data_IF_998085343642
#
_entry.id   IF_998085343642
#
_cell.length_a   1.000
_cell.length_b   1.000
_cell.length_c   1.000
_cell.angle_alpha   90.00
_cell.angle_beta   90.00
_cell.angle_gamma   90.00
#
_symmetry.space_group_name_H-M   'P 1'
#
loop_
_entity.id
_entity.type
_entity.pdbx_description
1 polymer ?
#
# COMPACT_ATOMS: atom_id res chain seq x y z
N UNK A 1 -15.88 8.68 -9.95
CA UNK A 1 -14.35 9.01 -10.28
C UNK A 1 -13.83 7.00 -10.51
N UNK A 2 -13.46 7.14 -12.10
CA UNK A 2 -12.98 5.48 -12.62
C UNK A 2 -11.74 5.80 -11.86
N UNK A 3 -11.10 4.48 -11.05
CA UNK A 3 -10.07 3.94 -10.97
C UNK A 3 -9.39 3.27 -11.99
N UNK A 4 -8.40 3.92 -12.34
CA UNK A 4 -7.43 3.47 -13.10
C UNK A 4 -6.51 2.01 -13.10
N UNK A 5 -6.64 1.22 -13.80
CA UNK A 5 -5.99 0.07 -13.29
C UNK A 5 -4.30 0.48 -12.95
N UNK A 6 -3.97 0.02 -11.79
CA UNK A 6 -3.06 0.15 -10.88
C UNK A 6 -1.95 -0.74 -10.98
N UNK A 7 -0.30 -0.28 -11.28
CA UNK A 7 0.95 -1.32 -11.59
C UNK A 7 1.65 -1.48 -10.28
N UNK A 8 1.53 -2.63 -9.67
CA UNK A 8 2.13 -3.36 -8.64
C UNK A 8 3.90 -3.07 -8.41
N UNK A 9 4.27 -3.03 -9.70
CA UNK A 9 5.82 -2.70 -10.08
C UNK A 9 6.01 -1.48 -10.29
N UNK A 10 5.08 -0.41 -10.08
CA UNK A 10 5.48 0.90 -10.46
C UNK A 10 7.08 1.63 -9.38
N UNK A 11 7.77 1.94 -10.46
CA UNK A 11 9.04 2.57 -10.35
C UNK A 11 9.23 3.63 -11.04
N UNK A 12 8.25 5.20 -10.14
CA UNK A 12 8.55 6.00 -10.91
C UNK A 12 9.52 7.08 -10.22
N UNK A 13 10.51 6.91 -9.16
CA UNK A 13 10.96 7.72 -8.46
C UNK A 13 12.97 7.33 -8.84
N UNK A 14 13.45 8.17 -9.04
CA UNK A 14 15.05 7.87 -8.65
C UNK A 14 16.03 9.19 -8.12
N UNK A 15 15.69 8.56 -6.50
CA UNK A 15 16.69 9.29 -5.43
C UNK A 15 18.10 8.51 -5.84
N UNK A 16 19.08 9.16 -4.69
CA UNK A 16 20.22 8.76 -4.61
C UNK A 16 20.42 6.94 -4.37
N UNK A 17 21.11 6.01 -5.15
CA UNK A 17 20.75 4.71 -5.14
C UNK A 17 20.99 4.28 -3.47
N UNK A 18 21.89 4.98 -3.01
CA UNK A 18 21.90 4.34 -1.07
C UNK A 18 21.13 4.70 -0.53
N UNK A 19 20.13 5.92 -1.31
CA UNK A 19 18.95 6.64 0.24
C UNK A 19 18.19 5.90 -0.47
N UNK A 20 17.27 5.12 -1.80
CA UNK A 20 16.22 4.38 -2.05
C UNK A 20 16.86 2.99 -1.49
N UNK A 21 17.71 2.54 -1.17
CA UNK A 21 18.39 1.54 -0.69
C UNK A 21 18.18 1.28 0.66
N UNK A 22 18.29 2.38 1.35
CA UNK A 22 18.22 2.74 2.73
C UNK A 22 16.85 2.92 3.40
N UNK A 23 16.29 3.23 2.59
CA UNK A 23 14.60 3.20 2.96
C UNK A 23 14.28 1.79 3.95
N UNK A 24 15.16 0.31 3.59
CA UNK A 24 15.06 -0.28 4.25
C UNK A 24 15.10 -0.27 5.82
N UNK A 25 15.43 0.58 5.88
CA UNK A 25 15.62 0.92 7.43
C UNK A 25 14.93 1.75 8.50
N UNK A 26 13.73 1.71 7.50
CA UNK A 26 12.54 2.07 8.27
C UNK A 26 11.87 0.47 8.57
N UNK A 27 12.26 -0.36 7.97
CA UNK A 27 11.72 -2.14 8.38
C UNK A 27 12.22 -2.46 9.16
N UNK A 28 13.95 -2.46 9.17
CA UNK A 28 14.44 -3.57 10.05
C UNK A 28 15.70 -2.98 10.25
N UNK A 29 16.82 -1.54 11.16
CA UNK A 29 17.94 -1.60 11.59
C UNK A 29 18.57 -2.60 12.26
N UNK A 30 20.07 -2.02 12.41
CA UNK A 30 20.81 -2.11 13.71
C UNK A 30 19.83 -1.38 15.38
N UNK A 31 19.63 -2.17 16.53
CA UNK A 31 18.78 -2.15 17.28
C UNK A 31 19.61 -0.74 18.63
N UNK A 32 20.49 -0.21 17.67
CA UNK A 32 21.67 0.63 18.63
C UNK A 32 20.42 1.99 18.33
N UNK A 33 20.75 3.07 18.71
CA UNK A 33 19.78 4.46 18.56
C UNK A 33 20.40 4.99 17.13
N UNK A 34 21.50 5.51 16.60
CA UNK A 34 21.93 6.03 15.82
C UNK A 34 21.60 5.13 14.43
N UNK A 35 20.84 3.74 14.42
CA UNK A 35 21.43 3.13 13.16
C UNK A 35 19.94 2.78 12.55
N UNK A 36 18.85 3.70 12.69
CA UNK A 36 17.42 3.82 12.03
C UNK A 36 17.76 4.74 10.94
N UNK A 37 16.36 4.94 10.45
CA UNK A 37 16.41 5.91 8.98
C UNK A 37 16.43 7.51 9.28
N UNK A 38 17.53 7.76 8.93
CA UNK A 38 17.46 9.22 8.66
C UNK A 38 16.55 9.82 7.90
N UNK A 39 16.70 11.38 7.96
CA UNK A 39 16.10 12.28 7.42
C UNK A 39 15.71 11.86 5.53
N UNK A 40 16.87 11.58 5.18
CA UNK A 40 16.96 11.39 3.79
C UNK A 40 16.28 10.09 3.17
N UNK A 41 16.55 9.22 4.12
CA UNK A 41 15.65 7.79 4.00
C UNK A 41 14.24 7.98 4.18
N UNK A 42 13.83 8.99 4.79
CA UNK A 42 12.35 9.04 4.94
C UNK A 42 11.92 9.88 3.74
N UNK A 43 12.56 11.22 3.49
CA UNK A 43 12.27 11.35 2.04
C UNK A 43 11.87 11.00 1.02
N UNK A 44 12.90 9.70 0.84
CA UNK A 44 12.99 8.85 -0.45
C UNK A 44 11.64 7.96 -0.26
N UNK A 45 11.26 7.34 0.70
CA UNK A 45 10.06 6.59 1.15
C UNK A 45 8.89 7.63 0.62
N UNK A 46 8.79 8.95 1.43
CA UNK A 46 7.94 9.98 1.38
C UNK A 46 8.00 10.31 -0.70
N UNK A 47 9.01 10.44 -1.16
CA UNK A 47 9.19 10.35 -2.79
C UNK A 47 8.57 9.24 -3.42
N UNK A 48 8.73 7.95 -3.24
CA UNK A 48 8.11 7.09 -3.59
C UNK A 48 6.60 6.86 -3.10
N UNK A 49 5.99 7.14 -2.09
CA UNK A 49 4.75 6.87 -1.98
C UNK A 49 3.87 7.92 -2.37
N UNK A 50 4.81 9.39 -2.33
CA UNK A 50 4.22 10.78 -3.09
C UNK A 50 3.95 10.21 -4.73
N UNK A 51 4.74 9.19 -5.51
CA UNK A 51 4.51 9.56 -6.86
C UNK A 51 3.84 8.42 -6.77
N UNK A 52 3.40 7.21 -6.24
CA UNK A 52 2.41 6.13 -6.89
C UNK A 52 0.99 6.07 -6.16
N UNK A 53 -0.25 5.79 -7.22
CA UNK A 53 -1.69 5.99 -6.56
C UNK A 53 -1.63 5.05 -6.00
N UNK A 54 -3.04 5.07 -5.31
CA UNK A 54 -3.55 4.04 -4.62
C UNK A 54 -3.80 2.70 -4.97
N UNK A 55 -4.29 2.52 -6.28
CA UNK A 55 -4.50 1.34 -6.79
C UNK A 55 -3.15 0.83 -7.20
N UNK A 56 -1.90 1.81 -7.41
CA UNK A 56 -0.53 1.14 -7.72
C UNK A 56 -0.01 0.00 -6.19
N UNK A 57 -0.67 0.91 -4.87
CA UNK A 57 -0.33 0.24 -3.43
C UNK A 57 -0.98 -1.49 -3.89
N UNK A 58 -2.40 -1.01 -4.01
CA UNK A 58 -3.25 -1.98 -4.06
C UNK A 58 -3.24 -3.52 -4.85
N UNK A 59 -2.35 -2.92 -5.96
CA UNK A 59 -1.60 -4.23 -6.98
C UNK A 59 -0.69 -4.76 -6.18
N UNK A 60 0.70 -4.02 -5.22
CA UNK A 60 1.98 -4.23 -5.16
C UNK A 60 1.02 -5.47 -3.44
N UNK A 61 -0.03 -4.94 -2.76
CA UNK A 61 -0.07 -5.76 -1.85
C UNK A 61 -1.27 -6.89 -2.12
N UNK A 62 -2.03 -7.23 -3.23
CA UNK A 62 -2.55 -8.20 -3.86
C UNK A 62 -1.31 -9.10 -4.55
N UNK A 63 -0.20 -8.61 -4.87
CA UNK A 63 0.84 -9.86 -5.58
C UNK A 63 1.78 -10.10 -4.55
N UNK A 64 1.53 -9.96 -3.01
CA UNK A 64 2.34 -9.84 -2.17
C UNK A 64 2.06 -11.38 -1.41
N UNK A 65 2.91 -11.78 -1.08
CA UNK A 65 2.85 -13.47 -0.41
C UNK A 65 1.99 -12.86 0.81
N UNK A 66 1.25 -13.72 0.69
CA UNK A 66 -0.06 -13.80 1.79
C UNK A 66 0.23 -14.72 3.27
N UNK A 67 1.03 -15.95 2.71
CA UNK A 67 1.85 -16.74 3.73
C UNK A 67 3.65 -16.33 4.18
N UNK A 68 3.63 -14.84 4.24
CA UNK A 68 5.21 -14.33 4.48
C UNK A 68 5.17 -14.81 6.15
N UNK A 69 6.54 -15.20 6.25
CA UNK A 69 6.43 -15.41 7.67
C UNK A 69 7.35 -14.39 8.61
N UNK A 70 7.01 -13.58 9.52
CA UNK A 70 7.63 -12.92 10.31
C UNK A 70 9.18 -13.22 10.59
N UNK A 71 10.00 -12.18 10.71
CA UNK A 71 11.34 -11.57 11.55
C UNK A 71 12.27 -12.60 10.26
N UNK A 72 12.06 -12.02 9.22
CA UNK A 72 13.30 -11.94 8.04
C UNK A 72 14.12 -10.74 8.26
N UNK A 73 14.77 -10.91 7.67
CA UNK A 73 15.54 -9.52 6.86
C UNK A 73 15.52 -9.04 5.86
N UNK A 74 15.11 -7.45 5.61
CA UNK A 74 15.36 -6.58 5.26
C UNK A 74 15.40 -6.81 3.73
N UNK A 75 16.83 -7.15 3.76
CA UNK A 75 17.24 -7.62 2.25
C UNK A 75 17.38 -8.56 1.44
N UNK A 76 16.00 -9.64 2.59
CA UNK A 76 15.61 -10.92 2.16
C UNK A 76 14.04 -10.74 1.61
N UNK A 77 13.47 -9.32 1.98
CA UNK A 77 12.35 -9.12 1.23
C UNK A 77 11.80 -9.12 -0.34
N UNK A 78 11.56 -10.04 -0.47
CA UNK A 78 10.61 -9.90 -2.33
C UNK A 78 9.67 -8.87 -2.75
N UNK A 79 8.69 -8.96 -1.62
CA UNK A 79 7.69 -8.39 -1.77
C UNK A 79 7.43 -7.20 -0.55
N UNK A 80 6.27 -6.77 -0.73
CA UNK A 80 5.42 -5.43 0.25
C UNK A 80 5.28 -6.43 1.75
N UNK A 81 5.06 -7.49 1.49
CA UNK A 81 4.49 -8.84 3.21
C UNK A 81 6.13 -8.37 3.60
N UNK A 82 7.21 -9.08 2.85
CA UNK A 82 8.17 -9.59 3.47
C UNK A 82 8.70 -8.13 4.05
N UNK A 83 8.64 -6.97 3.19
CA UNK A 83 9.17 -5.98 3.74
C UNK A 83 8.39 -5.24 5.22
N UNK A 84 6.84 -5.35 4.88
CA UNK A 84 6.23 -5.31 6.17
C UNK A 84 6.37 -6.36 7.87
N UNK A 85 6.92 -7.37 7.24
CA UNK A 85 7.51 -8.13 7.98
C UNK A 85 8.91 -8.39 8.86
N UNK A 86 9.65 -7.72 7.96
CA UNK A 86 11.17 -7.90 8.15
C UNK A 86 11.66 -7.02 9.72
N UNK A 87 12.66 -7.65 9.94
CA UNK A 87 13.35 -7.30 11.26
C UNK A 87 14.82 -6.70 11.14
N UNK A 88 14.94 -6.18 12.27
CA UNK A 88 16.65 -6.04 12.40
C UNK A 88 17.66 -7.03 12.82
N UNK A 89 18.48 -7.08 12.35
CA UNK A 89 19.65 -8.47 12.63
C UNK A 89 20.77 -8.02 13.51
N UNK A 90 21.35 -6.68 13.90
CA UNK A 90 22.03 -6.47 14.06
C UNK A 90 23.35 -6.25 13.04
N UNK A 91 23.00 -7.24 11.73
CA UNK A 91 24.35 -7.67 10.72
C UNK A 91 24.30 -6.05 10.01
N UNK A 92 25.50 -5.75 9.55
CA UNK A 92 25.42 -4.55 8.43
C UNK A 92 24.68 -4.99 7.30
N UNK A 93 23.93 -4.02 6.62
CA UNK A 93 23.66 -3.88 5.24
C UNK A 93 22.03 -5.09 5.00
N UNK A 94 21.87 -5.35 6.23
CA UNK A 94 20.79 -6.59 6.38
C UNK A 94 19.19 -5.62 6.20
N UNK A 95 19.45 -4.30 6.66
CA UNK A 95 18.29 -3.42 6.31
C UNK A 95 18.71 -3.14 5.00
N UNK A 96 19.15 -3.14 3.92
CA UNK A 96 18.95 -2.57 2.53
C UNK A 96 17.88 -3.28 1.73
N UNK A 97 17.35 -2.57 1.20
CA UNK A 97 16.49 -3.06 0.37
C UNK A 97 17.59 -3.88 -1.22
N UNK A 98 16.69 -4.99 -1.73
CA UNK A 98 17.35 -5.34 -2.87
C UNK A 98 16.44 -4.87 -4.20
N UNK A 99 17.08 -4.97 -5.41
CA UNK A 99 16.79 -4.03 -6.49
C UNK A 99 15.10 -3.82 -7.18
N UNK A 100 15.06 -5.94 -6.64
CA UNK A 100 13.82 -5.77 -7.27
C UNK A 100 12.53 -5.98 -6.71
N UNK A 101 12.64 -5.54 -4.70
CA UNK A 101 11.48 -5.35 -4.17
C UNK A 101 11.68 -3.48 -4.11
N UNK A 102 13.38 -2.57 -4.70
CA UNK A 102 13.00 -0.93 -4.30
C UNK A 102 12.06 -0.42 -5.74
N UNK A 103 11.01 -1.15 -5.44
CA UNK A 103 9.83 -0.49 -6.46
C UNK A 103 9.31 0.53 -5.46
N UNK A 104 8.79 1.56 -5.78
CA UNK A 104 8.07 2.83 -5.31
C UNK A 104 6.62 1.73 -4.94
N UNK A 105 5.81 0.92 -5.55
CA UNK A 105 4.69 0.73 -5.13
C UNK A 105 4.94 -0.41 -4.13
N UNK A 106 6.07 -1.60 -3.92
CA UNK A 106 6.60 -2.37 -3.39
C UNK A 106 6.83 -1.59 -2.06
N UNK A 107 7.43 -0.77 -1.79
CA UNK A 107 7.98 0.24 -1.24
C UNK A 107 6.95 1.19 0.03
N UNK A 108 5.89 1.53 -1.15
CA UNK A 108 4.75 2.16 -0.43
C UNK A 108 3.63 1.04 0.46
N UNK A 109 3.37 0.10 -0.46
CA UNK A 109 2.50 -1.15 0.05
C UNK A 109 3.24 -1.84 1.35
N UNK A 110 4.60 -2.27 1.25
CA UNK A 110 5.22 -2.73 2.37
C UNK A 110 5.30 -1.13 3.81
N UNK A 111 5.21 -0.41 4.07
CA UNK A 111 4.84 1.00 4.59
C UNK A 111 3.55 1.03 5.05
N UNK A 112 2.47 0.62 3.89
CA UNK A 112 1.15 1.02 4.41
C UNK A 112 0.88 -0.57 5.20
N UNK A 113 1.57 -1.94 4.90
CA UNK A 113 1.07 -2.88 5.13
C UNK A 113 1.66 -3.07 6.90
N UNK A 114 2.99 -2.35 6.95
CA UNK A 114 3.75 -2.08 8.40
C UNK A 114 2.69 -1.33 9.33
N UNK A 115 2.57 -0.10 8.48
CA UNK A 115 1.71 0.83 9.55
C UNK A 115 0.12 -0.03 10.20
N UNK A 116 -0.57 -0.80 9.06
CA UNK A 116 -1.49 -1.41 9.52
C UNK A 116 -1.63 -2.68 10.58
N UNK A 117 0.18 -3.28 10.57
CA UNK A 117 0.09 -4.45 10.98
C UNK A 117 0.34 -4.57 12.50
N UNK A 118 -0.66 -5.22 13.61
CA UNK A 118 -0.12 -5.12 14.51
C UNK A 118 1.07 -5.32 15.40
N UNK A 119 1.47 -4.12 16.42
CA UNK A 119 3.24 -4.21 16.41
C UNK A 119 3.88 -3.75 15.46
N UNK A 120 3.53 -2.82 14.47
CA UNK A 120 3.95 -2.61 13.22
C UNK A 120 4.79 -1.26 13.69
N UNK A 121 6.16 -1.04 13.38
CA UNK A 121 7.06 -0.10 14.05
C UNK A 121 7.99 0.69 12.98
N UNK A 122 8.28 1.29 12.99
CA UNK A 122 8.98 2.14 11.98
C UNK A 122 10.58 2.69 12.75
N UNK A 123 11.43 2.29 12.49
CA UNK A 123 12.76 2.44 13.27
C UNK A 123 13.34 3.51 11.99
N UNK A 124 13.45 4.59 13.16
CA UNK A 124 13.67 6.30 12.51
C UNK A 124 15.13 6.23 13.69
N UNK A 125 16.10 7.05 12.95
CA UNK A 125 17.18 7.70 13.94
C UNK A 125 16.86 8.06 15.18
N UNK A 126 16.81 7.93 16.06
CA UNK A 126 16.71 9.03 17.31
C UNK A 126 17.62 10.46 17.45
N UNK A 127 16.56 11.07 17.43
CA UNK A 127 17.38 12.69 17.65
C UNK A 127 17.16 13.53 18.61
N UNK A 128 16.80 12.60 19.90
CA UNK A 128 16.84 13.17 21.49
C UNK A 128 15.35 14.47 21.52
N UNK A 129 16.07 15.10 20.93
CA UNK A 129 14.70 16.60 21.48
C UNK A 129 13.88 16.83 20.21
N UNK A 130 13.88 16.41 18.81
CA UNK A 130 13.04 17.18 17.71
C UNK A 130 11.88 15.90 17.45
N UNK A 131 12.20 14.87 17.97
CA UNK A 131 11.47 13.61 16.95
C UNK A 131 11.11 14.06 15.18
N UNK A 132 11.84 14.57 14.47
CA UNK A 132 10.98 14.80 13.25
C UNK A 132 11.25 13.95 12.20
N UNK A 133 12.41 12.61 12.62
CA UNK A 133 12.24 11.28 11.63
C UNK A 133 11.08 10.80 11.66
N UNK A 134 10.37 10.46 13.39
CA UNK A 134 9.44 10.03 14.05
C UNK A 134 8.43 10.37 13.05
N UNK A 135 8.42 12.04 13.48
CA UNK A 135 6.63 12.89 12.56
C UNK A 135 6.61 12.55 11.27
N UNK A 136 8.05 12.46 10.38
CA UNK A 136 8.16 12.06 8.99
C UNK A 136 7.81 10.99 8.74
N UNK A 137 8.09 9.93 9.37
CA UNK A 137 7.53 8.18 8.68
C UNK A 137 6.42 8.10 9.22
N UNK A 138 5.51 9.09 9.71
CA UNK A 138 4.28 8.94 10.09
C UNK A 138 3.47 9.96 9.21
N UNK A 139 4.20 10.50 8.99
CA UNK A 139 3.29 11.56 7.55
C UNK A 139 3.58 10.16 6.38
N UNK A 140 4.43 9.85 5.92
CA UNK A 140 4.72 8.76 5.12
C UNK A 140 3.36 7.80 5.29
N UNK A 141 3.98 6.86 6.65
CA UNK A 141 2.67 6.32 6.81
C UNK A 141 1.49 6.36 6.54
N UNK A 142 0.78 7.67 7.09
CA UNK A 142 -0.31 7.69 7.37
C UNK A 142 -0.94 8.44 5.62
N UNK A 143 0.21 8.82 4.81
CA UNK A 143 -0.23 9.35 3.10
C UNK A 143 -0.42 7.55 2.57
N UNK A 144 0.43 6.55 2.77
CA UNK A 144 0.33 5.67 1.87
C UNK A 144 -0.88 4.51 2.65
N UNK A 145 -1.39 4.59 4.00
CA UNK A 145 -2.61 3.92 4.19
C UNK A 145 -3.62 4.86 4.05
N UNK A 146 -3.96 6.09 4.02
CA UNK A 146 -4.87 7.01 3.24
C UNK A 146 -4.98 6.69 1.74
N UNK A 147 -4.14 7.00 1.01
CA UNK A 147 -3.96 6.55 -0.73
C UNK A 147 -4.57 5.12 -0.34
N UNK A 148 -4.49 4.37 -0.54
CA UNK A 148 -4.51 2.45 -0.24
C UNK A 148 -6.19 2.61 0.05
N UNK A 149 -6.74 3.16 1.04
CA UNK A 149 -8.00 3.05 1.80
C UNK A 149 -8.70 3.68 0.61
N UNK A 150 -8.93 5.01 0.24
CA UNK A 150 -9.41 6.07 -0.74
C UNK A 150 -9.91 5.15 -1.89
N UNK A 151 -8.76 4.47 -2.47
CA UNK A 151 -8.95 4.06 -3.50
C UNK A 151 -10.01 2.93 -3.12
N UNK A 152 -9.55 1.79 -2.10
CA UNK A 152 -10.13 0.64 -1.88
C UNK A 152 -11.47 1.29 -1.63
N UNK A 153 -12.40 2.25 -1.59
CA UNK A 153 -13.57 2.51 -0.64
C UNK A 153 -14.49 3.22 -1.97
N UNK A 154 -13.35 3.47 -2.99
CA UNK A 154 -14.01 4.07 -4.65
C UNK A 154 -14.56 2.78 -5.17
N UNK A 155 -13.45 1.68 -4.97
CA UNK A 155 -13.07 0.41 -5.80
C UNK A 155 -14.67 -0.35 -5.18
N UNK A 156 -15.25 -0.23 -4.05
CA UNK A 156 -15.85 -1.22 -3.43
C UNK A 156 -17.29 -0.09 -4.08
N UNK A 157 -17.43 1.12 -3.91
CA UNK A 157 -18.44 2.13 -4.72
C UNK A 157 -19.32 1.81 -5.77
N UNK A 158 -17.66 1.77 -6.81
CA UNK A 158 -18.40 1.38 -7.99
C UNK A 158 -19.13 0.10 -7.96
N UNK A 159 -18.34 -0.70 -7.64
CA UNK A 159 -18.57 -2.55 -7.65
C UNK A 159 -19.97 -2.38 -7.32
N UNK A 160 -20.76 -1.88 -6.19
CA UNK A 160 -22.08 -1.82 -5.48
C UNK A 160 -22.48 -0.90 -6.62
N UNK A 161 -22.36 0.14 -6.59
CA UNK A 161 -23.35 1.00 -7.86
C UNK A 161 -23.95 0.49 -9.08
N UNK A 162 -22.50 -0.37 -9.35
CA UNK A 162 -22.54 -1.34 -10.85
C UNK A 162 -23.81 -2.46 -10.68
N UNK A 163 -23.93 -2.90 -9.92
CA UNK A 163 -24.25 -3.92 -9.16
C UNK A 163 -25.79 -3.74 -9.16
N UNK A 164 -26.17 -2.18 -8.28
CA UNK A 164 -27.56 -1.52 -8.22
C UNK A 164 -28.47 -1.52 -9.07
N UNK A 165 -27.57 -0.75 -10.63
CA UNK A 165 -27.96 -0.66 -11.67
C UNK A 165 -28.25 -1.83 -12.54
N UNK A 166 -27.73 -2.62 -12.74
CA UNK A 166 -28.03 -3.61 -13.15
C UNK A 166 -29.55 -4.17 -12.67
N UNK A 167 -29.49 -4.72 -11.10
CA UNK A 167 -30.61 -4.69 -10.81
C UNK A 167 -31.55 -3.69 -10.95
N UNK A 168 -31.48 -2.74 -10.95
CA UNK A 168 -32.59 -1.64 -11.33
C UNK A 168 -33.04 -1.72 -12.81
N UNK A 169 -32.06 -2.24 -13.61
CA UNK A 169 -32.47 -2.80 -14.81
C UNK A 169 -33.57 -3.98 -15.10
N UNK A 170 -33.00 -4.46 -14.20
CA UNK A 170 -33.93 -6.18 -14.54
C UNK A 170 -35.00 -5.86 -13.84
N UNK A 171 -35.56 -5.21 -12.99
CA UNK A 171 -36.04 -4.83 -12.10
C UNK A 171 -37.45 -3.87 -12.87
N UNK A 172 -36.71 -3.27 -13.96
CA UNK A 172 -37.38 -2.73 -14.91
C UNK A 172 -38.07 -3.13 -16.01
N UNK A 173 -37.62 -4.35 -16.65
CA UNK A 173 -38.16 -5.31 -17.40
C UNK A 173 -38.85 -5.82 -16.74
N UNK A 174 -38.66 -6.45 -15.68
CA UNK A 174 -39.91 -7.62 -15.00
C UNK A 174 -41.31 -6.54 -14.91
N UNK A 175 -41.20 -5.61 -14.29
CA UNK A 175 -42.39 -4.39 -14.09
C UNK A 175 -43.18 -3.74 -15.63
N UNK A 176 -42.36 -4.19 -16.85
CA UNK A 176 -42.83 -3.92 -18.49
C UNK A 176 -43.63 -5.28 -18.32
N UNK A 177 -43.02 -6.70 -18.29
CA UNK A 177 -43.70 -7.67 -18.80
C UNK A 177 -44.92 -7.71 -17.99
N UNK A 178 -44.74 -7.80 -16.22
CA UNK A 178 -46.25 -7.51 -16.02
C UNK A 178 -47.46 -6.78 -16.39
N UNK A 179 -46.89 -5.28 -16.91
CA UNK A 179 -47.66 -4.76 -17.21
C UNK A 179 -48.63 -5.24 -18.51
N UNK A 180 -47.38 -5.88 -19.51
CA UNK A 180 -47.65 -6.32 -20.84
C UNK A 180 -48.82 -7.42 -20.69
N UNK A 181 -49.12 -8.39 -19.73
CA UNK A 181 -49.66 -9.34 -19.27
C UNK A 181 -51.05 -8.68 -18.63
N UNK A 182 -50.81 -7.85 -18.17
CA UNK A 182 -52.02 -7.14 -17.08
C UNK A 182 -53.40 -6.46 -18.35
N UNK A 183 -52.60 -5.81 -19.40
CA UNK A 183 -53.28 -5.42 -20.40
C UNK A 183 -53.51 -6.28 -21.59
N UNK A 184 -53.10 -7.32 -21.93
CA UNK A 184 -53.50 -8.76 -22.77
C UNK A 184 -54.62 -9.46 -22.50
N UNK A 185 -54.53 -9.44 -21.04
CA UNK A 185 -56.11 -10.46 -19.54
C UNK A 185 -57.56 -9.46 -19.88
N UNK A 186 -57.22 -8.12 -20.14
CA UNK A 186 -58.60 -7.04 -19.60
C UNK A 186 -59.22 -7.09 -21.48
N UNK A 187 -58.44 -7.62 -22.39
CA UNK A 187 -58.91 -7.64 -24.01
C UNK A 187 -59.34 -8.72 -24.37
N UNK A 188 -59.25 -9.88 -23.54
CA UNK A 188 -59.54 -11.07 -24.45
C UNK A 188 -61.13 -11.01 -23.63
#
# INVERSE_FOLDING_TARGET
MVIKEGDGQADKTSPAEADKKNIGKLFGAKTSADSGAEEKHIAAASASVGAVTGADILKAIAAANVDAKGGGKVKEATDAAGLALAKGTGTDNDDQIKDETRKDAIIAAGVALRAMAKDGKFIVKDNADKKTEAESAKGVASSSVGKMLSTLIIAIRDRVDSGLSKIKEELGKLREEDRVEEVGNITN
#
